data_IF_953687977929
#
_entry.id   IF_953687977929
#
_cell.length_a   1.000
_cell.length_b   1.000
_cell.length_c   1.000
_cell.angle_alpha   90.00
_cell.angle_beta   90.00
_cell.angle_gamma   90.00
#
_symmetry.space_group_name_H-M   'P 1'
#
loop_
_entity.id
_entity.type
_entity.pdbx_description
1 polymer ?
#
# COMPACT_ATOMS: atom_id res chain seq x y z
N UNK A 1 31.38 2.65 -2.05
CA UNK A 1 30.88 2.56 -1.13
C UNK A 1 30.71 4.00 -0.19
N UNK A 2 29.52 4.83 -0.83
CA UNK A 2 28.84 5.55 -0.18
C UNK A 2 28.38 5.30 1.48
N UNK A 3 28.48 6.17 2.52
CA UNK A 3 28.57 6.05 3.62
C UNK A 3 27.19 6.00 3.97
N UNK A 4 26.20 5.81 4.51
CA UNK A 4 24.83 5.92 4.77
C UNK A 4 24.13 7.17 4.85
N UNK A 5 23.47 7.65 3.46
CA UNK A 5 23.63 9.08 3.33
C UNK A 5 21.87 9.15 3.84
N UNK A 6 21.64 9.79 5.20
CA UNK A 6 20.79 10.19 6.17
C UNK A 6 19.91 11.64 5.98
N UNK A 7 18.52 11.31 5.53
CA UNK A 7 17.66 12.44 5.40
C UNK A 7 17.13 12.97 6.31
N UNK A 8 16.82 14.48 6.64
CA UNK A 8 15.83 14.56 8.15
C UNK A 8 14.46 15.20 7.04
N UNK A 9 13.49 14.55 7.96
CA UNK A 9 12.17 14.87 7.57
C UNK A 9 11.61 15.20 8.69
N UNK A 10 10.36 16.31 8.39
CA UNK A 10 9.15 16.63 9.43
C UNK A 10 8.01 16.03 9.48
N UNK A 11 7.13 15.53 10.34
CA UNK A 11 6.15 14.53 10.14
C UNK A 11 5.46 15.44 12.05
N UNK A 12 3.99 15.91 11.05
CA UNK A 12 3.50 16.51 12.50
C UNK A 12 4.24 17.79 13.54
N UNK A 13 5.23 18.33 12.42
CA UNK A 13 6.08 18.94 13.84
C UNK A 13 7.26 18.32 14.56
N UNK A 14 7.45 16.90 14.27
CA UNK A 14 8.53 16.30 14.64
C UNK A 14 9.79 15.77 13.57
N UNK A 15 10.57 15.90 13.86
CA UNK A 15 12.15 15.68 13.15
C UNK A 15 12.17 14.16 13.29
N UNK A 16 12.53 13.51 11.88
CA UNK A 16 13.15 12.12 11.83
C UNK A 16 14.33 12.08 10.71
N UNK A 17 15.17 11.83 11.65
CA UNK A 17 16.33 11.82 10.62
C UNK A 17 16.54 9.74 10.44
N UNK A 18 16.28 9.63 8.48
CA UNK A 18 15.89 8.37 8.33
C UNK A 18 17.38 8.03 7.40
N UNK A 19 17.46 6.83 7.22
CA UNK A 19 18.60 6.24 6.08
C UNK A 19 17.94 6.74 5.18
N UNK A 20 18.44 6.93 4.15
CA UNK A 20 18.44 7.15 2.57
C UNK A 20 19.31 6.42 1.67
N UNK A 21 18.65 4.82 0.92
CA UNK A 21 19.57 4.53 0.03
C UNK A 21 19.39 5.65 -0.95
N UNK A 22 20.52 4.88 -1.72
CA UNK A 22 20.73 6.15 -3.44
C UNK A 22 19.25 5.74 -4.16
N UNK A 23 18.83 6.82 -4.48
CA UNK A 23 17.48 6.83 -5.45
C UNK A 23 16.64 6.79 -4.54
N UNK A 24 16.30 6.49 -3.63
CA UNK A 24 15.10 6.41 -2.58
C UNK A 24 14.84 7.82 -1.68
N UNK A 25 15.28 9.24 -1.86
CA UNK A 25 15.09 10.27 -1.17
C UNK A 25 13.50 10.70 -1.21
N UNK A 26 13.38 11.07 -2.65
CA UNK A 26 12.19 11.22 -3.10
C UNK A 26 10.44 10.37 -2.51
N UNK A 27 10.89 8.72 -2.76
CA UNK A 27 10.28 7.60 -1.82
C UNK A 27 9.77 7.91 -0.87
N UNK A 28 11.09 8.18 0.08
CA UNK A 28 10.57 8.34 1.32
C UNK A 28 10.07 9.89 1.78
N UNK A 29 10.41 11.02 1.04
CA UNK A 29 9.80 12.31 1.36
C UNK A 29 8.23 11.93 0.69
N UNK A 30 7.62 11.15 0.06
CA UNK A 30 6.36 11.30 -0.81
C UNK A 30 5.48 10.11 0.67
N UNK A 31 6.55 9.21 0.93
CA UNK A 31 6.02 8.55 2.08
C UNK A 31 5.74 9.33 3.54
N UNK A 32 6.98 10.11 4.10
CA UNK A 32 6.01 10.83 4.86
C UNK A 32 5.15 12.32 5.07
N UNK A 33 4.91 12.82 3.31
CA UNK A 33 3.83 13.26 3.14
C UNK A 33 2.84 12.46 3.36
N UNK A 34 2.62 11.14 2.99
CA UNK A 34 1.47 10.56 3.38
C UNK A 34 1.18 10.34 4.44
N UNK A 35 2.29 9.87 5.76
CA UNK A 35 2.16 10.04 6.53
C UNK A 35 1.64 11.33 7.49
N UNK A 36 2.02 12.70 6.84
CA UNK A 36 1.66 13.55 7.30
C UNK A 36 -0.17 14.21 7.05
N UNK A 37 -0.29 13.57 5.97
CA UNK A 37 -1.89 14.15 5.56
C UNK A 37 -3.06 12.98 6.05
N UNK A 38 -2.20 11.72 6.43
CA UNK A 38 -3.47 10.63 6.96
C UNK A 38 -3.25 11.48 8.73
N UNK A 39 -2.46 11.40 9.18
CA UNK A 39 -2.07 12.26 10.69
C UNK A 39 -3.16 13.68 10.51
N UNK A 40 -3.24 14.58 9.99
CA UNK A 40 -4.01 16.16 9.82
C UNK A 40 -5.46 15.30 9.61
N UNK A 41 -5.86 14.72 8.50
CA UNK A 41 -6.98 14.03 8.36
C UNK A 41 -7.89 13.20 9.83
N UNK A 42 -6.96 13.12 10.60
CA UNK A 42 -7.62 12.37 12.03
C UNK A 42 -8.01 13.79 12.52
N UNK A 43 -6.56 14.19 12.66
CA UNK A 43 -6.47 15.40 13.94
C UNK A 43 -7.88 16.36 13.94
N UNK A 44 -8.35 16.40 12.24
CA UNK A 44 -9.12 17.01 11.60
C UNK A 44 -10.13 16.60 12.01
N UNK A 45 -10.85 15.70 12.25
CA UNK A 45 -11.75 14.62 12.73
C UNK A 45 -12.75 15.09 14.28
N UNK A 46 -11.17 15.82 14.75
CA UNK A 46 -11.88 16.83 15.97
C UNK A 46 -11.88 15.42 17.32
N UNK A 47 -12.16 14.28 17.20
CA UNK A 47 -11.98 13.25 17.95
C UNK A 47 -11.41 13.10 18.92
N UNK A 48 -9.91 13.56 18.34
CA UNK A 48 -8.67 12.66 19.21
C UNK A 48 -7.71 14.08 19.41
N UNK A 49 -7.50 14.31 20.94
CA UNK A 49 -5.93 15.49 20.23
C UNK A 49 -5.02 15.15 20.71
N UNK A 50 -4.93 13.72 21.50
CA UNK A 50 -3.45 13.31 22.05
C UNK A 50 -3.00 12.84 20.19
N UNK A 51 -1.65 13.75 19.96
CA UNK A 51 -0.48 13.47 19.10
C UNK A 51 -0.37 11.48 18.87
N UNK A 52 0.16 10.88 20.00
CA UNK A 52 0.42 9.61 20.15
C UNK A 52 -0.66 8.72 19.74
N UNK A 53 -2.09 9.00 19.87
CA UNK A 53 -3.21 8.41 19.54
C UNK A 53 -3.45 8.45 18.39
N UNK A 54 -3.30 9.61 17.70
CA UNK A 54 -3.89 10.29 16.23
C UNK A 54 -2.16 9.29 15.06
N UNK A 55 -1.31 9.51 15.68
CA UNK A 55 -0.48 8.55 15.51
C UNK A 55 -0.23 7.22 15.11
N UNK A 56 -0.80 6.32 16.35
CA UNK A 56 -1.54 5.20 16.47
C UNK A 56 -2.46 4.61 15.33
N UNK A 57 -3.14 5.99 15.67
CA UNK A 57 -4.75 5.64 14.54
C UNK A 57 -4.11 5.66 12.92
N UNK A 58 -3.61 6.51 12.66
CA UNK A 58 -2.67 6.25 11.17
C UNK A 58 -2.14 5.22 11.16
N UNK A 59 -1.41 4.85 11.65
CA UNK A 59 -1.12 3.81 11.35
C UNK A 59 -1.60 2.37 11.41
N UNK A 60 -3.02 2.33 12.13
CA UNK A 60 -3.90 1.13 12.15
C UNK A 60 -4.26 1.32 10.95
N UNK A 61 -4.84 2.85 10.16
CA UNK A 61 -5.69 3.26 9.13
C UNK A 61 -4.61 2.51 7.77
N UNK A 62 -3.28 3.15 7.89
CA UNK A 62 -2.69 2.12 7.10
C UNK A 62 -2.40 0.53 6.95
N UNK A 63 -2.36 0.26 7.70
CA UNK A 63 -2.40 -1.33 8.37
C UNK A 63 -3.64 -1.96 7.71
N UNK A 64 -4.37 -0.92 7.85
CA UNK A 64 -6.17 -2.02 7.67
C UNK A 64 -6.31 -1.53 6.42
N UNK A 65 -5.56 -1.00 5.36
CA UNK A 65 -5.89 -0.11 3.73
C UNK A 65 -5.05 -1.61 3.30
N UNK A 66 -3.77 -1.53 3.57
CA UNK A 66 -2.94 -2.68 3.40
C UNK A 66 -3.20 -4.12 3.30
N UNK A 67 -4.06 -4.31 4.23
CA UNK A 67 -4.49 -6.02 4.50
C UNK A 67 -5.98 -6.03 3.36
N UNK A 68 -6.72 -4.90 3.12
CA UNK A 68 -7.47 -4.99 2.49
C UNK A 68 -7.41 -4.97 0.86
N UNK A 69 -6.45 -4.16 0.51
CA UNK A 69 -5.30 -4.09 -0.72
C UNK A 69 -4.78 -5.82 -1.55
N UNK A 70 -4.06 -6.29 -0.04
CA UNK A 70 -3.96 -7.51 -0.56
C UNK A 70 -4.75 -8.64 -0.52
N UNK A 71 -6.12 -8.56 0.26
CA UNK A 71 -7.34 -9.14 0.14
C UNK A 71 -8.07 -9.13 -1.38
N UNK A 72 -8.22 -8.02 -1.41
CA UNK A 72 -8.74 -7.51 -2.83
C UNK A 72 -7.94 -7.95 -3.86
N UNK A 73 -6.41 -7.94 -4.20
CA UNK A 73 -5.73 -8.46 -5.12
C UNK A 73 -4.95 -9.93 -4.99
N UNK A 74 -5.84 -10.95 -3.96
CA UNK A 74 -5.71 -12.16 -3.77
C UNK A 74 -7.39 -12.92 -4.34
N UNK A 75 -8.24 -12.34 -4.12
CA UNK A 75 -9.50 -12.48 -4.96
C UNK A 75 -9.53 -12.23 -6.35
N UNK A 76 -9.04 -10.71 -7.12
CA UNK A 76 -8.51 -10.62 -8.15
C UNK A 76 -7.85 -12.09 -8.79
N UNK A 77 -6.84 -12.59 -8.52
CA UNK A 77 -5.90 -13.87 -9.10
C UNK A 77 -7.07 -14.62 -8.75
N UNK A 78 -7.20 -14.93 -7.51
CA UNK A 78 -8.30 -16.30 -7.77
C UNK A 78 -9.57 -16.61 -8.72
N UNK A 79 -9.69 -15.18 -8.85
CA UNK A 79 -10.93 -14.84 -10.45
C UNK A 79 -10.50 -15.17 -11.45
N UNK A 80 -9.79 -14.58 -11.86
CA UNK A 80 -8.33 -14.65 -13.21
C UNK A 80 -8.31 -16.17 -13.32
N UNK A 81 -7.55 -16.90 -12.48
CA UNK A 81 -7.46 -18.20 -12.18
C UNK A 81 -8.92 -19.10 -12.95
N UNK A 82 -9.82 -18.65 -12.14
CA UNK A 82 -11.20 -19.32 -12.42
C UNK A 82 -11.99 -19.20 -14.02
N UNK A 83 -11.60 -17.97 -14.32
CA UNK A 83 -11.62 -17.43 -15.62
C UNK A 83 -10.84 -18.19 -17.17
N UNK A 84 -9.67 -18.40 -16.18
CA UNK A 84 -9.01 -19.32 -17.59
C UNK A 84 -8.76 -20.27 -17.32
N UNK A 85 -9.55 -21.04 -16.54
CA UNK A 85 -9.99 -22.87 -16.38
C UNK A 85 -10.37 -22.75 -17.28
N UNK A 86 -11.83 -21.71 -17.17
CA UNK A 86 -13.12 -22.06 -18.01
C UNK A 86 -12.73 -21.26 -19.54
N UNK A 87 -11.90 -20.66 -20.01
CA UNK A 87 -11.93 -20.40 -20.90
C UNK A 87 -10.84 -21.39 -21.93
N UNK A 88 -10.03 -22.13 -20.62
CA UNK A 88 -9.05 -23.43 -21.35
C UNK A 88 -10.42 -24.44 -21.66
N UNK A 89 -11.45 -24.81 -20.88
CA UNK A 89 -12.34 -26.02 -21.54
C UNK A 89 -13.13 -25.71 -22.29
N UNK A 90 -13.37 -24.27 -22.40
CA UNK A 90 -14.35 -23.71 -24.05
C UNK A 90 -13.14 -24.06 -24.60
N UNK A 91 -12.22 -23.94 -25.22
CA UNK A 91 -11.27 -24.16 -26.02
C UNK A 91 -10.92 -25.38 -26.56
N UNK A 92 -11.13 -26.31 -25.43
CA UNK A 92 -11.12 -27.79 -25.70
C UNK A 92 -12.34 -27.93 -26.06
N UNK A 93 -13.32 -27.95 -26.17
CA UNK A 93 -14.92 -28.30 -26.26
C UNK A 93 -14.98 -27.90 -27.85
N UNK A 94 -14.20 -26.70 -28.27
CA UNK A 94 -14.32 -26.21 -29.69
C UNK A 94 -13.58 -27.42 -30.47
N UNK A 95 -12.44 -27.24 -29.95
CA UNK A 95 -11.13 -27.96 -30.94
C UNK A 95 -11.90 -29.61 -31.02
N UNK A 96 -12.45 -29.79 -29.79
CA UNK A 96 -12.82 -31.71 -30.11
C UNK A 96 -14.23 -31.60 -30.89
N UNK A 97 -14.86 -30.43 -31.48
CA UNK A 97 -15.92 -30.23 -32.14
C UNK A 97 -15.63 -29.85 -33.63
N UNK A 98 -14.31 -29.50 -33.73
CA UNK A 98 -13.90 -29.00 -35.22
C UNK A 98 -13.16 -30.19 -35.59
N UNK A 99 -12.72 -31.62 -34.94
CA UNK A 99 -12.36 -32.12 -35.19
C UNK A 99 -13.13 -34.03 -35.74
N UNK A 100 -13.90 -33.46 -35.34
CA UNK A 100 -15.77 -34.83 -35.64
C UNK A 100 -15.79 -34.38 -36.86
#
# INVERSE_FOLDING_TARGET
>A
MNPEKRIEISIHGQLFRLRCPEGEEEQLRATAKMVEDKITEIAEGGSLTDSVRIAQMAAFNFAYELLERREKSFRRSSEYKRIQKRLKTLIEEIDSNLSQ
#
